data_IF_342866069783
#
_entry.id   IF_342866069783
#
_cell.length_a   1.000
_cell.length_b   1.000
_cell.length_c   1.000
_cell.angle_alpha   90.00
_cell.angle_beta   90.00
_cell.angle_gamma   90.00
#
_symmetry.space_group_name_H-M   'P 1'
#
loop_
_entity.id
_entity.type
_entity.pdbx_description
1 polymer ?
#
# COMPACT_ATOMS: atom_id res chain seq x y z
N UNK A 1 2.95 -56.38 -0.93
CA UNK A 1 3.53 -57.24 0.19
C UNK A 1 4.37 -56.25 0.88
N UNK A 2 4.57 -56.26 1.77
CA UNK A 2 5.12 -55.48 2.78
C UNK A 2 6.68 -55.51 3.23
N UNK A 3 7.15 -54.43 3.23
CA UNK A 3 8.15 -54.07 3.31
C UNK A 3 8.15 -53.04 5.27
N UNK A 4 8.45 -54.45 6.17
CA UNK A 4 8.24 -53.84 7.35
C UNK A 4 9.37 -54.99 8.30
N UNK A 5 10.05 -54.80 9.14
CA UNK A 5 11.24 -55.32 10.18
C UNK A 5 12.03 -55.15 9.77
N UNK A 6 13.80 -54.70 10.36
CA UNK A 6 13.87 -54.75 11.61
C UNK A 6 15.53 -54.29 11.54
N UNK A 7 15.46 -53.30 11.99
CA UNK A 7 15.80 -52.65 13.23
C UNK A 7 16.25 -52.93 14.72
N UNK A 8 17.52 -54.00 14.41
CA UNK A 8 17.82 -54.59 15.41
C UNK A 8 19.20 -55.07 15.74
N UNK A 9 19.98 -54.59 14.41
CA UNK A 9 21.66 -55.66 14.37
C UNK A 9 22.53 -54.63 14.55
N UNK A 10 23.05 -53.66 14.76
CA UNK A 10 24.23 -52.78 15.32
C UNK A 10 24.41 -52.23 16.10
N UNK A 11 24.20 -52.67 17.81
CA UNK A 11 24.16 -52.20 18.73
C UNK A 11 25.81 -53.18 19.37
N UNK A 12 26.64 -53.19 18.67
CA UNK A 12 27.57 -53.29 19.64
C UNK A 12 29.57 -52.40 19.17
N UNK A 13 29.86 -51.60 19.57
CA UNK A 13 31.08 -51.49 20.15
C UNK A 13 31.40 -50.27 19.81
N UNK A 14 32.20 -49.79 20.60
CA UNK A 14 32.98 -48.37 21.28
C UNK A 14 33.35 -47.45 20.37
N UNK A 15 33.38 -46.37 19.78
CA UNK A 15 34.03 -44.97 19.73
C UNK A 15 33.64 -43.83 19.29
N UNK A 16 31.83 -43.90 19.51
CA UNK A 16 30.90 -42.92 19.17
C UNK A 16 30.92 -41.66 19.84
N UNK A 17 31.77 -41.17 21.32
CA UNK A 17 31.37 -40.17 22.31
C UNK A 17 31.97 -38.64 22.14
N UNK A 18 33.18 -39.11 20.64
CA UNK A 18 34.45 -37.99 20.72
C UNK A 18 33.95 -36.79 19.43
N UNK A 19 33.60 -37.34 18.53
CA UNK A 19 33.65 -37.11 17.29
C UNK A 19 31.98 -36.15 16.79
N UNK A 20 31.03 -36.40 17.49
CA UNK A 20 29.51 -36.47 17.76
C UNK A 20 29.65 -34.76 18.01
N UNK A 21 30.41 -34.20 19.57
CA UNK A 21 30.60 -33.66 20.68
C UNK A 21 31.35 -32.32 19.23
N UNK A 22 32.20 -32.67 18.83
CA UNK A 22 33.08 -31.71 18.22
C UNK A 22 32.51 -31.06 16.66
N UNK A 23 31.03 -31.80 15.67
CA UNK A 23 30.89 -31.43 15.06
C UNK A 23 29.96 -31.03 15.09
N UNK A 24 28.97 -31.12 16.38
CA UNK A 24 28.12 -30.39 16.98
C UNK A 24 28.81 -28.77 17.37
N UNK A 25 29.42 -28.75 18.26
CA UNK A 25 30.58 -27.46 18.33
C UNK A 25 31.09 -26.56 17.33
N UNK A 26 31.32 -27.39 16.21
CA UNK A 26 31.78 -26.60 14.97
C UNK A 26 30.30 -26.11 14.20
N UNK A 27 29.55 -27.10 14.32
CA UNK A 27 28.07 -26.70 13.93
C UNK A 27 27.46 -25.29 14.33
N UNK A 28 27.68 -25.30 16.23
CA UNK A 28 27.14 -24.27 16.61
C UNK A 28 28.26 -22.55 16.34
N UNK A 29 29.44 -23.16 16.46
CA UNK A 29 30.25 -22.06 15.98
C UNK A 29 30.40 -21.43 14.53
N UNK A 30 30.00 -22.38 13.78
CA UNK A 30 29.77 -21.72 12.31
C UNK A 30 27.94 -21.15 12.11
N UNK A 31 27.55 -21.74 12.97
CA UNK A 31 25.76 -21.00 13.06
C UNK A 31 26.37 -19.47 13.82
N UNK A 32 27.14 -18.33 12.74
CA UNK A 32 27.10 -17.16 12.56
C UNK A 32 25.34 -16.62 13.04
N UNK A 33 24.79 -16.65 14.40
CA UNK A 33 23.84 -16.12 14.57
C UNK A 33 23.83 -14.71 13.82
N UNK A 34 22.92 -14.58 12.62
CA UNK A 34 22.30 -13.27 12.37
C UNK A 34 22.16 -12.44 12.84
N UNK A 35 22.89 -11.22 12.97
CA UNK A 35 21.82 -10.43 14.31
C UNK A 35 20.37 -10.22 14.06
N UNK A 36 19.48 -10.76 15.07
CA UNK A 36 18.29 -10.41 14.67
C UNK A 36 17.98 -9.11 14.75
N UNK A 37 17.35 -8.91 13.56
CA UNK A 37 16.49 -8.03 12.85
C UNK A 37 16.15 -6.87 14.04
N UNK A 38 16.65 -5.66 13.99
CA UNK A 38 16.12 -4.83 15.21
C UNK A 38 14.61 -4.25 14.35
N UNK A 39 13.54 -5.24 15.34
CA UNK A 39 12.09 -4.60 15.37
C UNK A 39 12.24 -3.16 16.26
N UNK A 40 11.71 -1.93 15.35
CA UNK A 40 11.54 -0.85 15.68
C UNK A 40 10.77 -0.10 15.56
N UNK A 41 9.65 -0.99 14.53
CA UNK A 41 8.10 -0.14 14.25
C UNK A 41 7.11 -0.50 15.12
N UNK A 42 6.82 0.39 15.70
CA UNK A 42 5.80 0.09 16.81
C UNK A 42 3.88 0.03 16.26
N UNK A 43 3.05 -0.29 16.57
CA UNK A 43 2.01 -0.92 16.02
C UNK A 43 1.22 0.43 15.83
N UNK A 44 1.54 1.72 16.20
CA UNK A 44 0.93 3.21 15.30
C UNK A 44 1.94 3.29 13.92
N UNK A 45 2.61 2.82 14.08
CA UNK A 45 3.69 3.29 12.72
C UNK A 45 3.15 2.47 11.70
N UNK A 46 3.07 1.06 12.13
CA UNK A 46 2.73 -0.44 11.43
C UNK A 46 1.44 0.08 10.55
N UNK A 47 0.13 0.83 11.47
CA UNK A 47 -1.33 1.46 10.98
C UNK A 47 -0.82 2.60 10.10
N UNK A 48 -0.04 3.77 10.63
CA UNK A 48 -0.06 4.74 9.85
C UNK A 48 0.37 4.19 8.22
N UNK A 49 1.49 3.33 8.27
CA UNK A 49 2.20 2.92 6.91
C UNK A 49 0.87 2.03 6.17
N UNK A 50 -0.23 1.45 6.99
CA UNK A 50 -1.33 1.03 5.97
C UNK A 50 -2.47 1.94 5.54
N UNK A 51 -2.64 2.81 6.44
CA UNK A 51 -3.49 3.82 5.92
C UNK A 51 -2.82 4.95 4.80
N UNK A 52 -1.67 5.16 5.19
CA UNK A 52 -1.02 6.29 4.10
C UNK A 52 -0.76 5.23 2.54
N UNK A 53 -0.68 3.66 2.56
CA UNK A 53 -0.47 3.18 1.70
C UNK A 53 -1.45 3.49 0.99
N UNK A 54 -2.86 3.05 1.15
CA UNK A 54 -4.51 2.93 0.80
C UNK A 54 -4.83 4.24 -0.01
N UNK A 55 -4.86 5.20 1.34
CA UNK A 55 -4.83 6.69 0.84
C UNK A 55 -4.26 7.21 0.06
N UNK A 56 -4.47 6.95 -1.26
CA UNK A 56 -3.14 7.54 -2.38
C UNK A 56 -4.70 8.24 -3.52
N UNK A 57 -3.89 8.23 -4.92
CA UNK A 57 -4.84 9.18 -5.85
C UNK A 57 -6.28 8.56 -6.30
N UNK A 58 -6.59 6.93 -6.23
CA UNK A 58 -7.90 6.27 -6.10
C UNK A 58 -8.74 7.03 -5.84
N UNK A 59 -9.25 7.21 -4.34
CA UNK A 59 -10.19 8.03 -3.32
C UNK A 59 -10.57 8.99 -4.74
N UNK A 60 -9.42 10.13 -4.32
CA UNK A 60 -9.65 11.20 -5.34
C UNK A 60 -9.73 11.49 -6.98
N UNK A 61 -9.57 10.56 -7.56
CA UNK A 61 -9.86 10.09 -8.95
C UNK A 61 -11.45 9.28 -9.68
N UNK A 62 -11.47 8.04 -8.98
CA UNK A 62 -12.21 6.89 -9.16
C UNK A 62 -13.73 7.09 -9.18
N UNK A 63 -14.39 7.87 -8.39
CA UNK A 63 -16.09 8.46 -8.52
C UNK A 63 -15.88 8.67 -10.03
N UNK A 64 -14.86 9.95 -10.08
CA UNK A 64 -15.47 10.61 -11.88
C UNK A 64 -15.28 10.06 -12.82
N UNK A 65 -14.80 8.21 -13.01
CA UNK A 65 -15.41 7.44 -14.25
C UNK A 65 -16.39 6.50 -13.62
N UNK A 66 -16.54 6.09 -12.58
CA UNK A 66 -18.10 5.61 -11.79
C UNK A 66 -19.46 6.57 -12.16
N UNK A 67 -19.35 7.91 -11.81
CA UNK A 67 -21.28 8.56 -11.78
C UNK A 67 -21.20 8.27 -13.99
N UNK A 68 -20.10 8.33 -14.58
CA UNK A 68 -20.23 8.16 -15.92
C UNK A 68 -21.29 6.97 -16.21
N UNK A 69 -21.29 5.40 -15.66
CA UNK A 69 -22.03 4.43 -15.96
C UNK A 69 -23.34 4.44 -14.85
N UNK A 70 -22.59 5.03 -13.41
CA UNK A 70 -24.02 4.70 -12.74
C UNK A 70 -24.46 6.09 -12.05
N UNK A 71 -25.90 6.12 -11.97
CA UNK A 71 -26.37 7.39 -11.43
C UNK A 71 -26.86 7.08 -10.25
N UNK A 72 -26.63 6.38 -9.74
CA UNK A 72 -27.59 5.42 -8.09
C UNK A 72 -26.43 5.80 -7.26
N UNK A 73 -26.95 7.24 -6.37
CA UNK A 73 -26.09 7.23 -5.08
C UNK A 73 -26.07 6.02 -3.99
N UNK A 74 -27.01 5.53 -4.07
CA UNK A 74 -26.77 4.27 -3.08
C UNK A 74 -25.98 3.03 -3.79
N UNK A 75 -26.16 2.71 -5.35
CA UNK A 75 -25.02 1.93 -5.93
C UNK A 75 -23.67 2.26 -5.97
N UNK A 76 -23.24 3.67 -6.01
CA UNK A 76 -22.05 4.48 -5.87
C UNK A 76 -21.38 4.11 -4.98
N UNK A 77 -22.56 4.32 -3.40
CA UNK A 77 -21.87 3.99 -2.07
C UNK A 77 -21.86 2.93 -1.94
N UNK A 78 -22.28 1.69 -2.54
CA UNK A 78 -22.23 0.28 -2.26
C UNK A 78 -20.91 -0.06 -2.74
N UNK A 79 -20.15 0.07 -3.81
CA UNK A 79 -19.25 -0.03 -4.31
C UNK A 79 -17.99 -0.03 -3.31
N UNK A 80 -18.02 1.45 -2.73
CA UNK A 80 -16.79 1.31 -2.02
C UNK A 80 -16.98 0.60 -0.48
N UNK A 81 -18.29 0.18 -0.28
CA UNK A 81 -18.42 -0.84 0.95
C UNK A 81 -18.48 -1.97 0.95
N UNK A 82 -18.53 -2.48 -1.01
CA UNK A 82 -18.03 -3.96 -1.27
C UNK A 82 -16.71 -4.46 -1.37
N UNK A 83 -15.78 -3.09 -1.81
CA UNK A 83 -14.94 -3.02 -2.24
C UNK A 83 -13.76 -3.06 -1.20
N UNK A 84 -14.44 -2.15 0.09
CA UNK A 84 -13.52 -1.76 1.24
C UNK A 84 -13.59 -3.52 2.06
N UNK A 85 -15.07 -3.96 1.96
CA UNK A 85 -15.02 -5.15 2.62
C UNK A 85 -14.04 -6.70 2.03
N UNK A 86 -13.89 -6.45 0.90
CA UNK A 86 -13.26 -7.65 0.07
C UNK A 86 -11.93 -7.41 0.53
N UNK A 87 -11.29 -5.83 0.57
CA UNK A 87 -9.65 -5.42 0.94
C UNK A 87 -10.26 -5.70 2.56
N UNK A 88 -10.95 -5.65 3.54
CA UNK A 88 -10.97 -6.27 4.83
C UNK A 88 -10.48 -7.69 4.67
N UNK A 89 -11.15 -8.49 4.09
CA UNK A 89 -11.13 -9.92 4.35
C UNK A 89 -9.76 -10.66 4.18
N UNK A 90 -9.33 -9.38 2.73
CA UNK A 90 -7.70 -9.59 2.56
C UNK A 90 -6.52 -9.32 3.50
N UNK A 91 -7.36 -8.02 4.13
CA UNK A 91 -6.15 -7.87 5.66
C UNK A 91 -5.96 -8.64 6.55
N UNK A 92 -7.31 -9.01 6.57
CA UNK A 92 -7.53 -10.24 7.93
C UNK A 92 -6.83 -11.50 7.79
N UNK A 93 -6.72 -12.30 6.42
CA UNK A 93 -6.18 -13.36 5.99
C UNK A 93 -4.41 -13.16 5.77
N UNK A 94 -3.81 -11.82 5.28
CA UNK A 94 -2.71 -11.34 5.29
C UNK A 94 -2.05 -11.18 6.56
N UNK A 95 -3.45 -10.66 7.80
CA UNK A 95 -2.82 -10.73 9.40
C UNK A 95 -2.02 -11.70 9.81
N UNK A 96 -3.50 -13.30 9.58
CA UNK A 96 -2.68 -14.60 9.94
C UNK A 96 -1.60 -15.23 9.47
N UNK A 97 -1.80 -14.90 8.01
CA UNK A 97 0.05 -14.98 7.55
C UNK A 97 1.05 -14.63 7.69
N UNK A 98 1.04 -13.25 8.07
CA UNK A 98 2.16 -12.42 8.60
C UNK A 98 2.64 -12.86 9.97
N UNK A 99 1.67 -13.27 10.83
CA UNK A 99 1.41 -13.50 12.22
C UNK A 99 2.25 -14.83 12.15
N UNK A 100 2.02 -15.85 11.19
CA UNK A 100 2.30 -17.04 11.16
C UNK A 100 3.91 -16.94 10.50
N UNK A 101 3.94 -15.89 9.90
CA UNK A 101 5.26 -16.20 9.03
C UNK A 101 5.95 -14.85 9.07
N UNK A 102 6.31 -14.23 9.89
CA UNK A 102 6.99 -13.09 11.07
C UNK A 102 8.47 -12.45 10.03
N UNK A 103 8.50 -12.79 9.00
CA UNK A 103 9.72 -12.22 7.96
C UNK A 103 9.16 -10.91 6.85
N UNK A 104 9.79 -10.17 6.93
CA UNK A 104 9.64 -9.05 5.69
C UNK A 104 9.57 -9.80 4.17
N UNK A 105 8.62 -9.33 3.30
CA UNK A 105 8.48 -9.74 1.96
C UNK A 105 7.29 -9.71 1.63
N UNK A 106 6.33 -9.46 2.26
CA UNK A 106 5.03 -9.57 1.79
C UNK A 106 4.55 -11.07 1.10
N UNK A 107 4.10 -11.13 -0.18
CA UNK A 107 3.79 -12.43 -1.06
C UNK A 107 4.97 -12.93 -1.48
N UNK A 108 6.02 -12.25 -1.70
CA UNK A 108 7.02 -13.33 -1.92
C UNK A 108 7.49 -14.22 -0.61
N UNK A 109 7.37 -13.84 0.30
CA UNK A 109 7.54 -14.82 1.60
C UNK A 109 6.48 -15.64 1.50
N UNK A 110 5.21 -15.54 1.20
CA UNK A 110 4.19 -16.41 1.47
C UNK A 110 3.78 -17.15 0.72
N UNK A 111 4.42 -17.08 -0.88
CA UNK A 111 4.18 -18.19 -1.77
C UNK A 111 6.08 -19.12 -1.48
N UNK A 112 6.78 -17.94 -1.25
CA UNK A 112 8.10 -19.06 -1.00
C UNK A 112 7.70 -20.35 -0.82
N UNK A 113 7.24 -19.66 1.07
CA UNK A 113 7.17 -20.82 2.15
C UNK A 113 5.68 -21.57 2.15
N UNK A 114 5.00 -21.38 1.51
CA UNK A 114 3.68 -22.44 1.60
C UNK A 114 3.47 -23.20 -0.17
N UNK A 115 4.13 -22.19 -1.31
CA UNK A 115 4.29 -23.20 -2.39
C UNK A 115 5.49 -23.82 -3.16
N UNK A 116 6.12 -22.83 -3.38
CA UNK A 116 7.67 -23.12 -3.94
C UNK A 116 8.17 -21.72 -4.42
N UNK A 117 9.08 -21.64 -3.96
CA UNK A 117 10.54 -20.62 -4.35
C UNK A 117 10.60 -19.83 -5.50
N UNK A 118 9.96 -20.56 -6.80
CA UNK A 118 9.41 -19.94 -7.51
C UNK A 118 8.63 -18.53 -8.14
N UNK A 119 7.14 -19.61 -7.43
CA UNK A 119 6.57 -18.86 -6.92
C UNK A 119 6.33 -17.15 -6.41
N UNK A 120 7.19 -17.60 -4.92
CA UNK A 120 7.85 -16.40 -4.16
C UNK A 120 8.35 -15.59 -5.49
N UNK A 121 9.22 -15.84 -6.33
CA UNK A 121 10.44 -15.09 -6.84
C UNK A 121 9.46 -14.36 -8.27
N UNK A 122 8.21 -15.12 -8.89
CA UNK A 122 7.09 -14.28 -9.50
C UNK A 122 6.42 -13.68 -8.93
N UNK A 123 6.34 -13.91 -7.62
CA UNK A 123 5.13 -12.38 -7.12
C UNK A 123 6.04 -11.62 -6.23
N UNK A 124 7.34 -11.62 -5.88
CA UNK A 124 8.47 -10.58 -5.54
C UNK A 124 9.00 -9.74 -6.91
N UNK A 125 9.07 -9.89 -8.10
CA UNK A 125 8.83 -9.60 -9.29
C UNK A 125 7.88 -8.54 -9.13
N UNK A 126 6.70 -9.18 -9.43
CA UNK A 126 5.26 -8.48 -9.77
C UNK A 126 5.57 -7.53 -8.45
N UNK A 127 5.49 -7.54 -7.44
CA UNK A 127 5.36 -6.89 -6.47
C UNK A 127 6.23 -5.89 -6.22
N UNK A 128 7.56 -5.73 -6.64
CA UNK A 128 8.56 -4.79 -7.25
C UNK A 128 8.04 -3.73 -8.25
N UNK A 129 7.91 -4.41 -9.30
CA UNK A 129 7.60 -3.84 -10.48
C UNK A 129 6.25 -2.78 -10.68
N UNK A 130 5.00 -3.74 -10.78
CA UNK A 130 3.42 -3.60 -10.71
C UNK A 130 2.98 -2.77 -9.57
N UNK A 131 3.33 -3.70 -8.68
CA UNK A 131 2.83 -3.70 -7.16
C UNK A 131 3.16 -2.49 -6.43
N UNK A 132 4.25 -1.62 -6.20
CA UNK A 132 4.86 -0.81 -5.91
C UNK A 132 5.37 0.28 -6.69
N UNK A 133 6.39 0.20 -7.75
CA UNK A 133 7.18 1.39 -8.76
C UNK A 133 5.87 1.74 -9.46
N UNK A 134 4.85 1.19 -9.69
CA UNK A 134 3.97 1.95 -10.75
C UNK A 134 3.11 2.48 -10.21
N UNK A 135 2.49 2.38 -9.07
CA UNK A 135 1.98 3.15 -8.01
C UNK A 135 2.51 4.38 -7.33
N UNK A 136 3.88 4.40 -7.30
CA UNK A 136 4.63 5.44 -7.06
C UNK A 136 4.96 6.41 -7.84
N UNK A 137 5.19 5.85 -9.23
CA UNK A 137 5.17 6.60 -10.28
C UNK A 137 3.73 7.18 -11.01
N UNK A 138 2.68 6.69 -10.71
CA UNK A 138 1.43 7.40 -10.86
C UNK A 138 0.87 8.20 -9.65
N UNK A 139 1.39 8.40 -8.46
CA UNK A 139 1.26 9.35 -7.36
C UNK A 139 2.25 10.22 -7.79
N UNK A 140 2.90 10.08 -7.92
CA UNK A 140 4.47 11.18 -8.39
C UNK A 140 3.46 12.28 -9.67
N UNK A 141 2.78 11.51 -10.87
CA UNK A 141 2.32 11.81 -12.18
C UNK A 141 1.18 12.76 -11.48
N UNK A 142 0.12 12.55 -10.58
CA UNK A 142 -1.04 12.85 -9.66
C UNK A 142 -0.06 14.29 -9.30
N UNK A 143 0.96 13.59 -8.32
CA UNK A 143 1.49 15.05 -7.60
C UNK A 143 1.73 16.24 -8.05
N UNK A 144 2.14 16.11 -9.54
CA UNK A 144 2.74 17.41 -10.20
C UNK A 144 1.85 17.94 -11.04
N UNK A 145 0.58 16.98 -11.34
CA UNK A 145 -0.38 17.39 -11.94
C UNK A 145 -1.31 18.52 -11.05
N UNK A 146 -1.43 17.81 -9.65
CA UNK A 146 -2.51 18.83 -8.94
C UNK A 146 -1.42 20.13 -8.47
N UNK A 147 -0.14 19.71 -8.45
CA UNK A 147 0.85 20.53 -7.72
C UNK A 147 0.56 21.57 -8.86
N UNK A 148 0.57 21.84 -9.78
CA UNK A 148 0.35 22.66 -11.19
C UNK A 148 -0.71 23.44 -10.94
N UNK A 149 -1.85 22.62 -10.82
CA UNK A 149 -3.28 23.32 -11.14
C UNK A 149 -3.70 23.97 -9.82
N UNK A 150 -2.73 24.00 -8.48
CA UNK A 150 -3.00 24.95 -6.72
C UNK A 150 -2.03 26.17 -7.40
N UNK A 151 -0.84 25.71 -7.74
CA UNK A 151 0.42 27.13 -8.05
C UNK A 151 -0.04 27.56 -9.07
N UNK A 152 -0.10 27.05 -10.22
CA UNK A 152 -0.15 27.63 -11.97
C UNK A 152 1.39 27.66 -12.10
N UNK A 153 2.32 26.50 -11.75
CA UNK A 153 3.89 26.92 -11.97
C UNK A 153 4.29 25.76 -11.86
N UNK A 154 5.42 25.50 -12.83
CA UNK A 154 6.27 24.40 -12.67
C UNK A 154 5.48 23.17 -13.93
N UNK A 155 6.57 22.09 -14.14
CA UNK A 155 6.24 20.84 -15.50
C UNK A 155 5.89 19.67 -14.18
N UNK A 156 4.35 19.47 -14.71
CA UNK A 156 4.05 18.20 -13.47
C UNK A 156 5.03 17.04 -13.74
N UNK A 157 5.86 16.75 -15.13
CA UNK A 157 6.47 15.53 -15.09
C UNK A 157 7.70 15.61 -14.35
N UNK A 158 8.38 17.20 -14.21
CA UNK A 158 9.63 17.87 -13.74
C UNK A 158 9.26 17.22 -12.02
N UNK A 159 8.07 18.07 -11.92
CA UNK A 159 7.37 18.05 -10.43
C UNK A 159 7.32 16.41 -9.81
N UNK A 160 7.04 15.88 -10.54
CA UNK A 160 6.91 13.88 -10.10
C UNK A 160 8.45 13.36 -10.26
N UNK A 161 9.80 13.94 -10.94
CA UNK A 161 10.49 13.00 -10.83
C UNK A 161 11.34 13.85 -9.28
N UNK A 162 11.00 15.07 -9.70
CA UNK A 162 11.48 15.83 -7.98
C UNK A 162 11.23 15.23 -6.73
N UNK A 163 9.60 15.18 -6.69
CA UNK A 163 9.02 14.39 -5.46
C UNK A 163 9.33 13.27 -5.57
N UNK A 164 9.50 12.11 -6.02
CA UNK A 164 10.40 10.61 -6.25
C UNK A 164 11.60 10.69 -5.44
N UNK A 165 12.76 11.96 -5.92
CA UNK A 165 14.02 11.73 -5.96
C UNK A 165 14.03 12.33 -4.27
N UNK A 166 13.66 13.33 -3.82
CA UNK A 166 13.37 13.89 -2.65
C UNK A 166 13.03 13.17 -1.53
N UNK A 167 11.79 12.24 -1.52
CA UNK A 167 11.19 11.02 -1.06
C UNK A 167 12.72 9.67 -0.81
N UNK A 168 13.02 9.55 -2.03
CA UNK A 168 14.04 8.51 -2.17
C UNK A 168 15.15 8.73 -1.20
N UNK A 169 15.37 9.88 -1.47
CA UNK A 169 16.55 10.74 -0.61
C UNK A 169 16.70 10.58 0.87
N UNK A 170 15.09 10.60 1.16
CA UNK A 170 14.67 10.65 2.40
C UNK A 170 14.79 9.59 3.51
N UNK A 171 14.29 8.55 2.55
CA UNK A 171 14.32 7.07 2.75
C UNK A 171 15.92 6.30 2.98
N UNK A 172 16.58 6.77 2.56
CA UNK A 172 17.78 6.59 2.73
C UNK A 172 19.06 6.53 3.95
N UNK A 173 18.37 7.79 4.69
CA UNK A 173 18.69 8.21 5.65
C UNK A 173 18.09 7.39 7.12
N UNK A 174 17.60 7.55 8.08
CA UNK A 174 17.10 7.15 9.00
C UNK A 174 15.79 6.56 9.78
N UNK A 175 15.14 5.04 9.86
CA UNK A 175 14.40 4.72 9.78
C UNK A 175 12.99 5.59 11.13
N UNK A 176 13.84 5.74 12.19
CA UNK A 176 12.87 6.23 13.07
C UNK A 176 12.59 7.73 12.65
N UNK A 177 13.56 8.75 12.12
CA UNK A 177 12.85 9.55 11.00
C UNK A 177 11.64 9.33 10.35
N UNK A 178 12.06 8.69 9.36
CA UNK A 178 10.78 8.17 8.16
C UNK A 178 9.65 7.47 9.18
N UNK A 179 9.55 7.06 10.58
CA UNK A 179 7.90 6.51 11.26
C UNK A 179 7.74 8.31 11.84
N UNK A 180 8.62 8.85 12.34
CA UNK A 180 8.25 10.04 12.96
C UNK A 180 7.43 10.89 11.51
N UNK A 181 8.02 11.29 10.43
CA UNK A 181 7.45 11.44 9.16
C UNK A 181 6.40 10.94 8.89
N UNK A 182 6.11 9.27 8.57
CA UNK A 182 4.67 8.97 8.13
C UNK A 182 3.59 9.09 9.36
N UNK A 183 4.17 8.80 10.55
CA UNK A 183 3.06 9.20 11.71
C UNK A 183 2.24 10.72 11.46
N UNK A 184 3.51 11.44 11.36
CA UNK A 184 3.01 12.95 11.25
C UNK A 184 2.30 13.32 9.85
N UNK A 185 2.46 12.45 8.70
CA UNK A 185 2.03 12.98 7.56
C UNK A 185 0.38 12.21 7.01
N UNK A 186 0.44 11.02 8.16
CA UNK A 186 -0.91 9.90 7.91
C UNK A 186 -1.66 10.90 8.97
N UNK A 187 -1.72 11.52 10.21
CA UNK A 187 -2.14 11.87 11.01
C UNK A 187 -2.84 13.37 10.26
N UNK A 188 -1.49 14.23 9.66
CA UNK A 188 -2.42 15.74 8.83
C UNK A 188 -2.87 15.22 7.45
N UNK A 189 -2.77 14.00 7.13
CA UNK A 189 -3.91 13.84 6.20
C UNK A 189 -4.86 12.99 6.74
N UNK A 190 -5.34 12.52 7.60
CA UNK A 190 -6.37 11.88 8.17
C UNK A 190 -7.10 13.39 8.79
N UNK A 191 -6.69 14.02 9.51
CA UNK A 191 -7.52 15.61 10.04
C UNK A 191 -7.99 16.50 8.59
N UNK A 192 -6.95 16.19 7.74
CA UNK A 192 -7.44 17.14 6.61
C UNK A 192 -8.36 16.91 5.70
N UNK A 193 -8.40 15.09 5.57
CA UNK A 193 -10.09 14.51 4.88
C UNK A 193 -10.93 14.78 5.76
N UNK A 194 -10.65 14.28 7.41
CA UNK A 194 -12.07 14.88 7.92
C UNK A 194 -12.53 16.22 8.37
N UNK A 195 -11.69 17.06 8.28
CA UNK A 195 -12.00 18.56 8.06
C UNK A 195 -12.80 18.78 6.57
N UNK A 196 -12.54 17.90 5.29
CA UNK A 196 -12.83 18.25 3.98
C UNK A 196 -14.28 17.48 4.27
N UNK A 197 -14.60 15.97 4.96
CA UNK A 197 -15.97 15.59 4.85
C UNK A 197 -16.88 16.05 6.19
N UNK A 198 -16.49 17.01 6.81
CA UNK A 198 -17.26 17.65 8.01
C UNK A 198 -17.44 19.29 7.12
N UNK A 199 -16.78 20.17 6.53
CA UNK A 199 -17.32 21.24 5.36
C UNK A 199 -18.45 20.53 4.84
N UNK A 200 -17.76 19.21 3.77
CA UNK A 200 -18.80 18.98 2.82
C UNK A 200 -20.24 18.55 2.80
N UNK A 201 -20.30 18.17 4.75
CA UNK A 201 -21.91 18.10 5.11
C UNK A 201 -22.20 19.19 5.61
N UNK A 202 -21.45 20.28 5.77
CA UNK A 202 -22.24 21.38 6.48
C UNK A 202 -22.70 22.36 5.55
N UNK A 203 -22.70 22.28 4.59
CA UNK A 203 -22.84 23.17 2.79
C UNK A 203 -24.16 23.02 2.78
N UNK A 204 -24.98 24.33 2.26
CA UNK A 204 -26.26 24.40 2.36
C UNK A 204 -26.99 23.94 1.13
N UNK A 205 -26.19 24.27 -0.06
CA UNK A 205 -26.68 23.94 -1.04
C UNK A 205 -26.27 22.81 -1.79
N UNK A 206 -27.22 21.50 -1.58
CA UNK A 206 -26.85 19.97 -1.69
C UNK A 206 -27.00 19.60 -2.62
N UNK A 207 -26.85 18.39 -3.37
CA UNK A 207 -27.06 18.01 -4.68
C UNK A 207 -28.44 17.03 -4.27
N UNK A 208 -29.52 16.73 -5.08
CA UNK A 208 -30.69 16.00 -4.63
C UNK A 208 -30.40 14.43 -4.82
N UNK A 209 -29.21 13.74 -4.02
CA UNK A 209 -28.62 12.97 -4.03
C UNK A 209 -29.47 12.14 -3.27
N UNK A 210 -29.89 10.46 -3.21
CA UNK A 210 -30.34 9.62 -2.18
C UNK A 210 -29.05 8.40 -1.98
N UNK A 211 -28.59 8.33 -0.99
CA UNK A 211 -28.01 7.31 -0.17
C UNK A 211 -28.90 6.12 0.56
N UNK A 212 -30.34 6.17 0.38
CA UNK A 212 -31.27 5.02 0.81
C UNK A 212 -31.61 4.30 -0.37
N UNK A 213 -31.70 2.83 -0.13
CA UNK A 213 -32.24 1.66 -1.12
C UNK A 213 -33.81 2.87 -2.19
N UNK A 214 -33.54 2.49 -3.48
CA UNK A 214 -34.63 2.69 -4.24
C UNK A 214 -35.10 1.77 -5.42
N UNK A 215 -36.28 1.60 -5.90
CA UNK A 215 -36.59 0.69 -6.79
C UNK A 215 -35.39 0.59 -7.75
N UNK A 216 -34.99 -0.15 -7.96
CA UNK A 216 -33.95 -0.37 -9.69
C UNK A 216 -32.36 -0.65 -9.03
N UNK A 217 -32.40 -0.07 -7.80
CA UNK A 217 -30.71 -0.16 -7.50
C UNK A 217 -30.63 -1.55 -7.06
N UNK A 218 -31.27 -2.22 -6.61
CA UNK A 218 -30.71 -4.06 -6.98
C UNK A 218 -30.22 -4.25 -8.01
N UNK A 219 -30.80 -4.27 -8.73
CA UNK A 219 -30.74 -4.55 -10.54
C UNK A 219 -28.77 -3.73 -10.88
N UNK A 220 -28.75 -2.55 -10.19
CA UNK A 220 -27.92 -1.46 -10.66
C UNK A 220 -27.06 -2.35 -9.78
N UNK A 221 -26.73 -2.83 -8.60
CA UNK A 221 -25.90 -3.50 -7.83
C UNK A 221 -25.06 -4.39 -8.51
N UNK A 222 -26.03 -5.45 -9.34
CA UNK A 222 -25.89 -6.90 -9.90
C UNK A 222 -25.37 -6.46 -11.69
N UNK A 223 -25.13 -5.49 -11.82
CA UNK A 223 -24.85 -5.50 -13.44
C UNK A 223 -23.53 -5.58 -13.53
N UNK A 224 -23.56 -5.09 -14.95
CA UNK A 224 -21.87 -5.24 -15.61
C UNK A 224 -21.15 -3.93 -15.31
N UNK A 225 -21.97 -3.26 -15.15
CA UNK A 225 -21.47 -1.45 -14.62
C UNK A 225 -20.80 -1.62 -13.67
N UNK A 226 -21.59 -1.61 -12.84
CA UNK A 226 -21.11 -2.07 -11.31
C UNK A 226 -19.80 -3.12 -10.85
N UNK A 227 -19.83 -4.28 -11.71
CA UNK A 227 -18.52 -5.17 -11.49
C UNK A 227 -17.18 -4.43 -12.00
N UNK A 228 -17.37 -3.82 -13.36
CA UNK A 228 -16.28 -2.62 -13.72
C UNK A 228 -16.23 -1.73 -12.91
N UNK A 229 -17.02 -0.57 -12.35
CA UNK A 229 -16.55 0.12 -11.55
C UNK A 229 -16.12 -0.07 -10.40
N UNK A 230 -16.46 -1.66 -10.26
CA UNK A 230 -15.56 -1.77 -8.55
C UNK A 230 -14.56 -2.62 -9.15
N UNK A 231 -13.60 -2.24 -10.24
CA UNK A 231 -12.19 -2.28 -10.79
C UNK A 231 -11.80 -1.43 -9.88
N UNK A 232 -12.02 0.01 -10.34
CA UNK A 232 -11.60 1.02 -9.96
C UNK A 232 -11.25 1.48 -8.06
N UNK A 233 -12.76 0.91 -7.51
CA UNK A 233 -12.35 0.79 -6.52
C UNK A 233 -11.73 -0.53 -5.73
N UNK A 234 -11.26 -1.32 -6.28
CA UNK A 234 -10.50 -2.68 -6.09
C UNK A 234 -8.93 -1.92 -5.84
N UNK A 235 -8.92 -0.72 -6.99
CA UNK A 235 -7.40 0.00 -7.06
C UNK A 235 -7.08 0.86 -6.05
N UNK A 236 -8.70 1.53 -5.50
CA UNK A 236 -8.35 2.61 -4.81
C UNK A 236 -8.02 1.80 -2.95
N UNK A 237 -8.63 0.74 -2.83
CA UNK A 237 -8.57 0.59 -1.65
C UNK A 237 -7.02 -0.71 -1.49
N UNK A 238 -6.49 -0.67 -3.05
CA UNK A 238 -4.76 -1.25 -2.74
C UNK A 238 -3.66 -1.18 -2.28
N UNK A 239 -3.03 -1.27 -1.66
CA UNK A 239 -1.93 -1.37 -0.18
C UNK A 239 -2.56 -2.11 1.01
N UNK A 240 -3.79 -2.31 1.13
CA UNK A 240 -4.22 -2.71 2.59
C UNK A 240 -2.91 -3.70 3.04
N UNK A 241 -2.42 -4.34 2.33
CA UNK A 241 -1.34 -5.93 3.24
C UNK A 241 -0.30 -4.85 3.17
N UNK A 242 0.25 -3.65 3.37
CA UNK A 242 1.63 -2.63 3.56
C UNK A 242 2.16 -3.55 4.56
N UNK A 243 1.88 -3.83 5.69
CA UNK A 243 2.35 -4.30 7.16
C UNK A 243 2.95 -5.37 6.59
N UNK A 244 2.72 -6.13 5.77
CA UNK A 244 3.28 -7.58 5.45
C UNK A 244 4.67 -7.44 4.88
N UNK A 245 5.00 -6.27 4.36
CA UNK A 245 5.85 -6.36 3.51
C UNK A 245 7.51 -5.86 4.80
N UNK A 246 7.02 -5.37 5.62
CA UNK A 246 8.15 -4.91 6.52
C UNK A 246 7.61 -5.56 7.95
N UNK A 247 6.73 -6.79 7.87
CA UNK A 247 7.08 -7.86 8.97
C UNK A 247 8.27 -7.81 9.90
N UNK A 248 9.12 -7.83 9.07
CA UNK A 248 10.81 -7.94 10.11
C UNK A 248 11.05 -6.82 10.59
N UNK A 249 10.40 -5.91 10.50
CA UNK A 249 10.75 -4.21 11.01
C UNK A 249 9.85 -4.22 12.19
N UNK A 250 8.52 -4.81 12.45
CA UNK A 250 7.70 -4.62 13.24
C UNK A 250 7.75 -5.50 15.09
N UNK A 251 7.37 -4.34 15.88
CA UNK A 251 7.97 -5.03 16.80
C UNK A 251 6.57 -5.99 17.23
N UNK A 252 6.61 -7.60 17.87
CA UNK A 252 5.58 -8.30 18.20
C UNK A 252 4.95 -8.31 16.87
N UNK A 253 5.63 -8.39 15.59
CA UNK A 253 4.51 -8.68 15.02
C UNK A 253 3.56 -9.96 14.71
N UNK A 254 3.36 -10.74 15.28
CA UNK A 254 2.27 -11.77 15.44
C UNK A 254 1.33 -11.43 15.87
N UNK A 255 0.95 -9.77 16.90
CA UNK A 255 0.01 -9.16 17.26
C UNK A 255 -0.15 -7.96 16.51
N UNK A 256 1.02 -7.28 16.62
CA UNK A 256 0.99 -5.45 15.86
C UNK A 256 0.88 -5.65 14.05
N UNK A 257 0.88 -6.64 13.51
CA UNK A 257 0.75 -6.48 12.03
C UNK A 257 -0.46 -7.21 11.81
N UNK A 258 -1.30 -8.08 12.74
CA UNK A 258 -3.09 -8.59 11.94
C UNK A 258 -3.71 -6.65 12.97
N UNK A 259 -3.35 -6.19 13.47
CA UNK A 259 -3.91 -5.18 14.38
C UNK A 259 -4.14 -4.06 13.50
N UNK A 260 -2.71 -3.87 12.98
CA UNK A 260 -1.94 -3.13 11.84
C UNK A 260 -3.16 -2.76 10.58
N UNK A 261 -3.07 -3.69 9.84
CA UNK A 261 -3.78 -4.49 8.69
C UNK A 261 -5.15 -4.11 9.27
N UNK A 262 -6.27 -4.59 10.22
CA UNK A 262 -7.32 -4.95 10.64
C UNK A 262 -7.80 -3.09 10.41
N UNK A 263 -6.83 -2.26 11.73
CA UNK A 263 -7.51 -1.06 12.04
C UNK A 263 -7.46 0.47 11.06
N UNK A 264 -6.18 -0.37 10.05
CA UNK A 264 -5.44 0.57 8.89
C UNK A 264 -6.66 0.23 7.74
N UNK A 265 -7.00 -0.88 7.27
CA UNK A 265 -8.50 -0.92 6.78
C UNK A 265 -9.55 -0.56 6.99
N UNK A 266 -9.58 -0.55 8.34
CA UNK A 266 -11.26 -0.39 9.07
C UNK A 266 -11.47 1.08 9.09
N UNK A 267 -10.18 2.02 9.33
CA UNK A 267 -10.19 3.82 9.05
C UNK A 267 -10.50 3.93 7.93
N UNK A 268 -9.85 3.23 6.93
CA UNK A 268 -9.89 4.01 5.55
C UNK A 268 -11.43 3.70 4.78
N UNK A 269 -11.72 2.62 4.95
CA UNK A 269 -13.32 2.39 4.52
C UNK A 269 -14.19 3.10 5.20
N UNK A 270 -13.98 3.65 6.14
CA UNK A 270 -14.54 4.45 6.86
C UNK A 270 -14.47 6.27 6.13
N UNK A 271 -13.73 6.50 6.08
CA UNK A 271 -13.14 7.61 5.02
C UNK A 271 -13.46 7.84 3.86
N UNK A 272 -13.65 6.47 3.06
CA UNK A 272 -13.71 6.57 1.74
C UNK A 272 -14.98 6.49 1.52
N UNK A 273 -15.85 6.00 2.13
CA UNK A 273 -17.49 5.79 2.18
C UNK A 273 -17.78 7.43 2.05
N UNK A 274 -17.56 8.26 3.08
CA UNK A 274 -17.72 9.35 4.30
C UNK A 274 -17.05 9.93 2.52
N UNK A 275 -16.43 10.02 2.19
CA UNK A 275 -15.52 11.09 1.08
C UNK A 275 -16.39 10.79 0.20
N UNK A 276 -17.10 9.72 -0.60
CA UNK A 276 -17.29 9.62 -1.38
C UNK A 276 -19.27 9.97 -1.65
N UNK A 277 -19.44 10.38 -0.26
CA UNK A 277 -21.03 10.31 -0.03
C UNK A 277 -21.00 12.22 0.08
N UNK A 278 -19.71 12.90 0.54
CA UNK A 278 -19.50 13.99 0.08
C UNK A 278 -19.23 14.62 -1.32
N UNK A 279 -18.61 14.27 -1.92
CA UNK A 279 -18.58 14.33 -3.31
C UNK A 279 -19.46 14.43 -4.32
N UNK A 280 -20.47 13.57 -3.98
CA UNK A 280 -21.59 13.13 -4.66
C UNK A 280 -22.39 14.35 -4.14
N UNK A 281 -22.98 14.87 -2.60
CA UNK A 281 -23.36 15.69 -2.38
C UNK A 281 -22.99 16.64 -2.67
N UNK A 282 -21.60 17.43 -2.72
CA UNK A 282 -21.34 18.52 -3.24
C UNK A 282 -21.32 18.71 -4.02
N UNK A 283 -21.12 17.72 -5.14
CA UNK A 283 -20.68 18.31 -6.35
C UNK A 283 -21.96 17.80 -7.82
N UNK A 284 -22.61 18.34 -8.77
CA UNK A 284 -23.14 17.85 -9.67
C UNK A 284 -22.41 16.71 -10.22
N UNK A 285 -22.84 15.41 -11.07
CA UNK A 285 -22.39 14.17 -11.06
C UNK A 285 -21.97 14.76 -12.92
N UNK A 286 -22.25 15.58 -13.36
CA UNK A 286 -21.78 16.26 -14.84
C UNK A 286 -20.28 16.66 -14.91
N UNK A 287 -20.19 17.34 -13.53
CA UNK A 287 -19.00 18.08 -14.06
C UNK A 287 -17.45 17.03 -12.94
N UNK A 288 -18.32 15.84 -12.39
CA UNK A 288 -17.92 14.83 -12.11
C UNK A 288 -17.14 13.71 -13.28
N UNK A 289 -18.46 13.94 -14.20
CA UNK A 289 -18.22 12.62 -15.08
C UNK A 289 -16.51 12.41 -15.93
N UNK A 290 -15.75 11.50 -16.24
CA UNK A 290 -14.92 11.51 -16.82
C UNK A 290 -13.06 12.60 -16.62
N UNK A 291 -13.74 13.67 -14.85
CA UNK A 291 -12.64 13.95 -14.24
C UNK A 291 -11.26 13.01 -13.56
N UNK A 292 -10.27 13.59 -13.77
CA UNK A 292 -9.34 13.37 -12.60
C UNK A 292 -9.38 13.53 -11.43
N UNK A 293 -9.90 15.04 -11.43
CA UNK A 293 -9.36 16.05 -10.41
C UNK A 293 -10.29 16.35 -9.70
N UNK A 294 -11.25 15.11 -9.07
CA UNK A 294 -12.87 14.90 -8.57
C UNK A 294 -12.53 15.92 -7.12
N UNK A 295 -11.44 15.51 -6.04
CA UNK A 295 -11.25 16.16 -4.68
C UNK A 295 -10.77 17.90 -5.12
N UNK A 296 -10.59 18.06 -5.85
CA UNK A 296 -10.47 19.40 -6.21
C UNK A 296 -11.57 20.30 -7.04
N UNK A 297 -12.53 19.63 -7.67
CA UNK A 297 -13.69 20.15 -8.70
C UNK A 297 -14.69 20.20 -7.10
N UNK A 298 -14.43 18.99 -6.24
CA UNK A 298 -15.59 19.44 -5.04
C UNK A 298 -14.95 20.05 -3.82
N UNK A 299 -13.90 20.46 -3.63
CA UNK A 299 -13.12 21.07 -3.05
C UNK A 299 -14.06 22.79 -3.43
N UNK A 300 -14.16 23.02 -4.72
CA UNK A 300 -14.42 24.39 -5.18
C UNK A 300 -15.98 24.71 -4.75
N UNK A 301 -16.59 23.13 -4.93
CA UNK A 301 -18.01 23.39 -4.46
C UNK A 301 -18.48 23.88 -2.95
N UNK A 302 -17.18 23.06 -1.90
CA UNK A 302 -17.48 23.32 -0.89
C UNK A 302 -16.63 24.83 -0.43
N UNK A 303 -15.67 25.11 -0.75
CA UNK A 303 -14.82 25.96 -0.32
C UNK A 303 -15.01 27.36 -1.46
N UNK A 304 -15.30 26.71 -2.32
CA UNK A 304 -14.98 28.37 -3.32
C UNK A 304 -13.68 27.92 -4.14
N UNK A 305 -13.35 28.89 -5.31
CA UNK A 305 -11.80 28.83 -5.37
C UNK A 305 -10.72 28.66 -5.04
N UNK A 306 -10.90 29.86 -3.94
CA UNK A 306 -9.36 29.44 -2.86
C UNK A 306 -9.96 27.99 -2.05
N UNK A 307 -10.44 27.34 -1.67
CA UNK A 307 -11.13 26.47 -1.56
C UNK A 307 -10.95 25.17 -1.66
N UNK A 308 -10.76 25.25 -3.47
CA UNK A 308 -10.03 24.12 -4.46
C UNK A 308 -8.72 24.18 -4.32
N UNK A 309 -8.19 25.52 -4.22
CA UNK A 309 -6.44 25.47 -4.15
C UNK A 309 -6.34 24.79 -2.98
N UNK A 310 -6.84 24.87 -1.85
CA UNK A 310 -6.60 24.21 -0.49
C UNK A 310 -6.78 22.68 -0.67
N UNK A 311 -7.77 22.39 -0.99
CA UNK A 311 -8.50 20.71 -1.60
C UNK A 311 -6.88 20.26 -2.40
N UNK A 312 -7.02 20.87 -3.11
CA UNK A 312 -5.77 20.36 -3.83
C UNK A 312 -4.49 19.87 -3.28
N UNK A 313 -4.10 21.09 -2.56
CA UNK A 313 -2.77 21.21 -1.59
C UNK A 313 -2.71 20.27 -0.86
N UNK A 314 -3.58 19.93 -0.04
CA UNK A 314 -4.15 18.82 0.51
C UNK A 314 -3.95 17.48 0.05
N UNK A 315 -4.37 17.31 -1.23
CA UNK A 315 -4.12 16.22 -1.72
C UNK A 315 -2.79 15.88 -2.68
N UNK A 316 -1.38 17.09 -2.63
CA UNK A 316 -0.63 17.18 -2.92
C UNK A 316 0.46 16.51 -1.76
N UNK A 317 0.00 17.01 -0.57
CA UNK A 317 0.51 17.02 0.77
C UNK A 317 0.00 15.06 1.07
N UNK A 318 -1.26 15.14 0.56
CA UNK A 318 -1.72 12.89 1.00
C UNK A 318 -0.34 12.45 0.19
N UNK A 319 0.01 12.96 -0.88
CA UNK A 319 0.15 11.74 -2.26
C UNK A 319 1.69 11.62 -2.38
N UNK A 320 2.62 12.69 -1.61
CA UNK A 320 4.13 12.86 -0.70
C UNK A 320 3.47 11.62 0.18
N UNK A 321 2.92 11.82 0.93
CA UNK A 321 3.11 11.13 2.21
C UNK A 321 2.57 9.12 1.77
N UNK A 322 1.77 8.58 0.86
CA UNK A 322 1.29 7.74 -0.36
C UNK A 322 2.72 7.14 -0.68
N UNK A 323 3.35 8.05 -1.43
CA UNK A 323 4.81 7.67 -2.09
C UNK A 323 5.58 7.40 -1.39
N UNK A 324 5.78 8.04 0.04
CA UNK A 324 6.75 7.49 1.11
C UNK A 324 6.64 6.29 1.40
N UNK A 325 5.37 5.85 2.19
CA UNK A 325 5.06 4.79 2.54
C UNK A 325 5.12 3.73 1.55
N UNK A 326 5.13 3.87 0.28
CA UNK A 326 5.54 2.90 -1.07
C UNK A 326 6.60 2.82 -1.14
N UNK A 327 8.08 3.67 -1.57
CA UNK A 327 9.26 3.81 -1.33
C UNK A 327 10.00 3.36 0.37
N UNK A 328 9.11 3.48 1.15
CA UNK A 328 9.42 2.26 2.57
C UNK A 328 9.52 1.43 2.33
N UNK A 329 8.07 0.32 2.13
CA UNK A 329 7.81 -0.89 2.44
C UNK A 329 8.20 -1.83 0.99
N UNK A 330 8.34 -1.27 -0.09
CA UNK A 330 8.45 -2.04 -1.42
C UNK A 330 9.93 -2.62 -1.58
N UNK A 331 11.14 -1.46 -1.40
CA UNK A 331 12.13 -2.19 -1.04
C UNK A 331 12.23 -3.69 -0.67
N UNK A 332 11.96 -4.01 0.93
CA UNK A 332 12.02 -4.99 1.75
C UNK A 332 11.82 -6.14 0.83
N UNK A 333 10.73 -6.07 -0.33
CA UNK A 333 10.93 -7.05 -1.11
C UNK A 333 11.98 -8.06 -2.20
N UNK A 334 12.68 -6.79 -2.67
CA UNK A 334 13.99 -7.33 -3.17
C UNK A 334 15.07 -7.20 -2.47
N UNK A 335 15.15 -7.19 -1.34
CA UNK A 335 15.77 -6.88 -0.35
C UNK A 335 15.41 -8.61 -0.07
N UNK A 336 14.41 -8.87 0.74
CA UNK A 336 14.05 -10.08 1.14
C UNK A 336 14.78 -11.19 -0.25
N UNK A 337 14.20 -10.83 -1.59
CA UNK A 337 14.82 -11.77 -2.76
C UNK A 337 16.50 -11.95 -2.77
N UNK A 338 16.94 -10.58 -2.74
CA UNK A 338 18.32 -10.47 -2.65
C UNK A 338 18.89 -11.36 -0.92
N UNK A 339 18.31 -11.32 -0.19
CA UNK A 339 18.79 -12.25 1.12
C UNK A 339 18.80 -13.98 0.92
N UNK A 340 17.55 -14.48 -0.06
CA UNK A 340 17.48 -15.40 -0.45
C UNK A 340 18.31 -15.95 -1.96
N UNK A 341 18.47 -15.16 -2.59
CA UNK A 341 18.62 -15.32 -3.96
C UNK A 341 20.76 -15.05 -4.79
N UNK A 342 21.55 -15.24 -4.68
CA UNK A 342 22.96 -15.24 -4.22
C UNK A 342 23.24 -13.99 -5.60
N UNK A 343 22.27 -14.58 -7.09
CA UNK A 343 22.20 -13.41 -7.94
C UNK A 343 21.99 -12.34 -7.52
N UNK A 344 21.75 -12.09 -6.66
CA UNK A 344 20.14 -10.82 -5.99
C UNK A 344 21.13 -10.47 -4.98
N UNK A 345 22.49 -10.78 -4.22
CA UNK A 345 22.80 -10.90 -3.12
C UNK A 345 23.57 -9.41 -2.96
N UNK A 346 23.42 -8.36 -3.99
CA UNK A 346 23.88 -6.76 -3.67
C UNK A 346 22.25 -6.02 -2.94
N UNK A 347 20.84 -6.80 -3.72
CA UNK A 347 19.66 -6.05 -2.87
C UNK A 347 19.43 -6.45 -1.49
N UNK A 348 20.05 -7.79 -1.00
CA UNK A 348 20.21 -7.77 0.12
C UNK A 348 20.71 -6.99 1.53
N UNK A 349 21.78 -6.26 0.72
CA UNK A 349 22.76 -5.38 1.39
C UNK A 349 22.18 -4.22 2.35
N UNK A 350 21.76 -4.23 3.81
CA UNK A 350 21.44 -3.08 4.70
C UNK A 350 22.52 -2.28 5.14
N UNK A 351 22.20 -1.06 5.06
CA UNK A 351 23.51 -0.18 5.82
C UNK A 351 23.33 0.17 7.77
N UNK A 352 24.21 0.53 7.74
CA UNK A 352 24.36 0.88 9.55
C UNK A 352 22.90 1.26 10.25
N UNK A 353 22.11 1.58 9.83
CA UNK A 353 20.65 1.79 10.46
C UNK A 353 20.05 0.77 9.77
N UNK A 354 19.69 -0.32 9.09
CA UNK A 354 19.02 -1.29 8.54
C UNK A 354 18.19 -1.06 7.33
N UNK A 355 18.88 -0.57 6.34
CA UNK A 355 18.21 0.52 5.15
C UNK A 355 18.62 -0.39 3.92
N UNK A 356 17.79 -1.00 3.47
CA UNK A 356 18.24 -1.86 2.27
C UNK A 356 18.61 -0.75 0.44
N UNK A 357 19.54 -0.59 0.90
CA UNK A 357 19.70 0.78 0.46
C UNK A 357 19.98 0.30 -1.32
N UNK A 358 20.49 -0.61 -1.95
CA UNK A 358 20.17 -1.00 -3.20
C UNK A 358 19.01 -1.62 -3.67
N UNK A 359 18.18 -1.40 -2.64
CA UNK A 359 16.44 -2.30 -3.00
C UNK A 359 15.86 -0.74 -3.08
N UNK A 360 16.25 0.13 -2.51
CA UNK A 360 15.74 1.42 -2.74
C UNK A 360 15.77 2.03 -4.17
N UNK A 361 17.38 1.80 -4.30
CA UNK A 361 18.09 2.90 -5.74
C UNK A 361 16.78 1.88 -6.92
N UNK A 362 17.26 0.52 -6.98
CA UNK A 362 16.45 -0.52 -7.34
C UNK A 362 15.05 0.43 -7.82
N UNK A 363 14.44 0.27 -6.66
CA UNK A 363 12.69 0.71 -6.75
C UNK A 363 12.84 2.00 -7.53
N UNK A 364 13.43 3.22 -7.05
CA UNK A 364 14.02 4.59 -7.61
C UNK A 364 14.47 4.32 -9.14
N UNK A 365 15.27 3.65 -10.02
CA UNK A 365 15.04 3.55 -11.10
C UNK A 365 14.10 3.06 -12.22
N UNK A 366 13.21 1.89 -11.08
CA UNK A 366 12.06 1.20 -11.83
C UNK A 366 11.22 2.22 -11.78
N UNK A 367 10.71 3.31 -10.80
CA UNK A 367 9.99 4.32 -11.05
C UNK A 367 10.02 5.96 -11.84
N UNK A 368 11.64 5.90 -12.44
CA UNK A 368 12.17 6.68 -13.12
C UNK A 368 12.21 6.25 -14.69
N UNK A 369 11.82 5.09 -14.72
CA UNK A 369 11.95 4.49 -16.29
C UNK A 369 10.25 4.66 -16.43
N UNK A 370 9.41 4.23 -15.80
CA UNK A 370 8.10 4.50 -15.87
C UNK A 370 7.41 5.63 -16.12
N UNK A 371 8.23 6.70 -15.36
CA UNK A 371 8.07 8.40 -15.23
C UNK A 371 8.60 9.00 -16.93
N UNK A 372 9.37 8.38 -17.75
CA UNK A 372 9.78 8.14 -18.79
C UNK A 372 9.53 7.83 -19.89
N UNK A 373 8.12 6.58 -19.79
CA UNK A 373 7.69 5.98 -21.22
C UNK A 373 6.34 6.37 -21.25
N UNK A 374 6.16 7.69 -20.13
CA UNK A 374 4.74 8.43 -20.03
C UNK A 374 3.22 7.28 -20.11
N UNK A 375 3.48 6.21 -20.48
CA UNK A 375 2.56 5.15 -21.08
C UNK A 375 1.49 4.51 -20.12
N UNK A 376 2.11 4.84 -19.02
CA UNK A 376 0.82 4.56 -17.86
C UNK A 376 -0.10 5.03 -17.50
N UNK A 377 -0.13 6.32 -17.69
CA UNK A 377 -1.31 7.47 -17.85
C UNK A 377 -2.13 7.14 -19.31
N UNK A 378 -1.98 5.78 -20.23
CA UNK A 378 -2.85 5.15 -21.16
C UNK A 378 -3.31 3.87 -20.65
N UNK A 379 -2.74 2.94 -19.54
CA UNK A 379 -2.93 1.91 -19.12
C UNK A 379 -4.39 1.87 -17.53
N UNK A 380 -4.07 3.24 -17.24
CA UNK A 380 -5.43 3.81 -16.08
C UNK A 380 -6.81 4.11 -16.48
N UNK A 381 -6.34 4.77 -17.96
CA UNK A 381 -7.60 5.39 -19.03
C UNK A 381 -8.18 4.23 -19.24
#
# INVERSE_FOLDING_TARGET
>A
MNFNATAKEFASSHNFGIVDSTMTAIAERLSVKSPRPRRTIGFITASCIVIANIIGTGIFTSLGFQVAEIQSGFALLMLWVVGGLAALCGALCYGELSAALPRSGGEYQFLSQIYHPAFGFMAGFVSATVGFAAPIALAAMAFGKYFTGVFGTGSPLVLSFVVVWVVAAFHLGNLQVGSAFQNISTLVKLLLIGALIAAGFCIQSKQPISFLPAAGDTISIFNGSFAIALVYVMYSYSGWNAAAYITGEIKRPERNVPRALLVGTGVVIVVYVLLNAVFLVTTPAQELRGQLEVGLIAGKHIFGSTGGRIAGAVICLGLISSISSMTWIGPRVTMSMGEDHWLLRLLGRKNRHGIPRNAIILQLLIVNLLLFTRSFEDVVR
#
